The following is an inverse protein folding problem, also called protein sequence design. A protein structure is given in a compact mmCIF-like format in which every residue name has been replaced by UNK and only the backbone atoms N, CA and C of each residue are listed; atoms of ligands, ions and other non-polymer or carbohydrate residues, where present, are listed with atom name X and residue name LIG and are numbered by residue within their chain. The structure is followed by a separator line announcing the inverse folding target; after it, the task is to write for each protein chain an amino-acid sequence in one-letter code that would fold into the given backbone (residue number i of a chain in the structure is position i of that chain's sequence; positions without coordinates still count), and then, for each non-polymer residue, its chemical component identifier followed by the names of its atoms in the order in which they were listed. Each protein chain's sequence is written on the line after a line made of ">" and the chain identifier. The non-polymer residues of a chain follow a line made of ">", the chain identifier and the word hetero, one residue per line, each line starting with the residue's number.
data_IF_953597268398
#
_entry.id   IF_953597268398
#
_cell.length_a   1.000
_cell.length_b   1.000
_cell.length_c   1.000
_cell.angle_alpha   90.00
_cell.angle_beta   90.00
_cell.angle_gamma   90.00
#
_symmetry.space_group_name_H-M   'P 1'
#
loop_
_entity.id
_entity.type
_entity.pdbx_description
1 polymer ?
#
# COMPACT_ATOMS: atom_id res chain seq x y z
N UNK A 1 -22.84 -21.86 18.13
CA UNK A 1 -22.76 -20.27 18.58
C UNK A 1 -24.38 -19.58 19.12
N UNK A 2 -24.50 -18.39 19.20
CA UNK A 2 -25.60 -18.22 19.27
C UNK A 2 -26.02 -17.98 18.05
N UNK A 3 -27.29 -18.26 17.83
CA UNK A 3 -27.50 -18.22 15.97
C UNK A 3 -28.74 -16.87 16.14
N UNK A 4 -28.94 -16.20 14.79
CA UNK A 4 -30.05 -15.14 14.11
C UNK A 4 -30.32 -15.71 12.83
N UNK A 5 -31.75 -15.70 12.58
CA UNK A 5 -32.00 -15.60 11.37
C UNK A 5 -33.03 -14.14 11.04
N UNK A 6 -32.87 -13.57 9.79
CA UNK A 6 -33.29 -12.51 9.21
C UNK A 6 -33.27 -12.70 8.04
N UNK A 7 -34.14 -12.00 7.13
CA UNK A 7 -34.37 -11.28 5.41
C UNK A 7 -32.97 -10.37 5.53
N UNK A 8 -32.26 -10.39 4.39
CA UNK A 8 -31.04 -9.69 4.01
C UNK A 8 -31.17 -8.37 3.87
N UNK A 9 -30.96 -7.50 4.66
CA UNK A 9 -31.35 -5.68 4.75
C UNK A 9 -30.79 -4.81 3.35
N UNK A 10 -29.99 -5.92 3.01
CA UNK A 10 -29.39 -5.37 1.98
C UNK A 10 -28.35 -6.48 1.05
N UNK A 11 -28.20 -6.20 -0.39
CA UNK A 11 -26.73 -6.89 -0.96
C UNK A 11 -25.50 -7.13 -0.39
N UNK A 12 -25.07 -6.59 1.17
CA UNK A 12 -23.76 -6.07 1.49
C UNK A 12 -22.97 -7.24 1.84
N UNK A 13 -23.71 -8.39 3.08
CA UNK A 13 -23.63 -9.47 3.04
C UNK A 13 -23.02 -10.56 2.51
N UNK A 14 -21.60 -11.09 2.23
CA UNK A 14 -21.40 -12.32 1.56
C UNK A 14 -21.76 -13.48 2.47
N UNK A 15 -21.76 -14.70 2.20
CA UNK A 15 -21.89 -15.94 2.92
C UNK A 15 -20.18 -16.60 3.24
N UNK A 16 -19.90 -16.84 4.36
CA UNK A 16 -18.93 -17.34 4.97
C UNK A 16 -18.42 -18.65 4.56
N UNK A 17 -19.40 -19.51 4.06
CA UNK A 17 -18.96 -20.72 3.09
C UNK A 17 -18.81 -20.29 1.59
N UNK A 18 -19.60 -20.18 1.13
CA UNK A 18 -19.43 -20.27 -0.40
C UNK A 18 -19.08 -18.93 -1.47
N UNK A 19 -18.60 -17.86 -0.17
CA UNK A 19 -17.79 -17.04 -0.74
C UNK A 19 -19.45 -15.75 -1.43
N UNK A 20 -20.15 -15.87 -2.23
CA UNK A 20 -20.94 -15.48 -2.90
C UNK A 20 -21.69 -14.20 -2.26
N UNK A 21 -22.20 -13.54 -3.13
CA UNK A 21 -23.43 -12.67 -2.22
C UNK A 21 -24.57 -12.82 -1.90
N UNK A 22 -25.09 -12.42 -0.89
CA UNK A 22 -26.58 -12.35 -0.03
C UNK A 22 -27.58 -11.40 -0.71
N UNK A 23 -28.46 -11.92 -1.31
CA UNK A 23 -29.35 -10.92 -2.20
C UNK A 23 -30.38 -9.94 -0.91
N UNK A 24 -30.74 -8.88 -1.38
CA UNK A 24 -31.24 -8.51 -0.63
C UNK A 24 -32.84 -8.99 -0.13
N UNK A 25 -33.71 -9.01 1.03
CA UNK A 25 -34.61 -9.78 1.21
C UNK A 25 -34.78 -11.38 1.20
N UNK A 26 -33.61 -12.11 0.89
CA UNK A 26 -33.14 -13.58 0.99
C UNK A 26 -33.25 -14.19 2.68
N UNK A 27 -33.80 -14.75 2.85
CA UNK A 27 -33.57 -15.35 4.30
C UNK A 27 -32.43 -15.84 4.14
N UNK A 28 -31.07 -15.39 5.59
CA UNK A 28 -30.17 -15.61 5.45
C UNK A 28 -29.84 -16.09 7.53
N UNK A 29 -28.90 -16.78 7.38
CA UNK A 29 -28.27 -17.37 8.78
C UNK A 29 -27.35 -16.71 9.28
N UNK A 30 -26.69 -16.26 10.32
CA UNK A 30 -25.50 -15.81 11.47
C UNK A 30 -25.75 -16.32 12.52
N UNK A 31 -24.46 -17.10 12.62
CA UNK A 31 -23.30 -17.19 13.38
C UNK A 31 -22.80 -15.78 14.41
N UNK A 32 -22.89 -15.25 15.56
CA UNK A 32 -22.50 -14.74 16.53
C UNK A 32 -21.55 -14.86 17.62
N UNK A 33 -20.48 -14.44 17.16
CA UNK A 33 -19.39 -14.32 18.02
C UNK A 33 -18.70 -13.13 18.37
N UNK A 34 -18.18 -13.15 19.78
CA UNK A 34 -17.42 -11.55 20.07
C UNK A 34 -15.94 -11.05 19.58
N UNK A 35 -16.04 -10.67 18.92
CA UNK A 35 -14.36 -9.81 18.30
C UNK A 35 -13.93 -9.29 19.30
N UNK A 36 -12.64 -9.02 18.48
CA UNK A 36 -11.40 -8.12 19.87
C UNK A 36 -12.57 -6.72 19.66
N UNK A 37 -12.42 -6.29 21.37
CA UNK A 37 -12.38 -5.02 21.81
C UNK A 37 -14.01 -5.73 22.64
N UNK A 38 -14.74 -7.37 22.57
CA UNK A 38 -16.02 -7.27 23.14
C UNK A 38 -16.94 -7.19 22.23
N UNK A 39 -17.32 -6.79 21.24
CA UNK A 39 -18.16 -6.32 20.11
C UNK A 39 -18.87 -7.48 19.22
N UNK A 40 -20.25 -8.03 19.60
CA UNK A 40 -20.57 -9.25 18.48
C UNK A 40 -20.80 -8.61 17.37
N UNK A 41 -19.82 -10.07 16.33
CA UNK A 41 -19.54 -10.09 14.98
C UNK A 41 -20.37 -11.18 14.58
N UNK A 42 -21.06 -10.95 13.69
CA UNK A 42 -22.12 -11.65 12.99
C UNK A 42 -21.20 -12.61 11.36
N UNK A 43 -21.40 -13.84 11.57
CA UNK A 43 -20.60 -14.42 10.23
C UNK A 43 -22.09 -15.16 9.32
N UNK A 44 -22.24 -14.63 8.73
CA UNK A 44 -23.81 -14.39 7.83
C UNK A 44 -23.33 -15.93 6.70
N UNK A 45 -24.27 -16.20 6.43
CA UNK A 45 -24.62 -17.49 5.72
C UNK A 45 -25.68 -17.64 4.77
N UNK A 46 -26.21 -18.42 3.59
CA UNK A 46 -27.08 -18.28 2.49
C UNK A 46 -27.53 -19.58 3.89
N UNK A 47 -28.69 -19.61 3.68
CA UNK A 47 -29.61 -21.06 4.13
C UNK A 47 -28.96 -22.10 4.18
N UNK A 48 -28.80 -22.82 3.08
CA UNK A 48 -28.15 -23.78 2.32
C UNK A 48 -26.89 -24.15 2.08
N UNK A 49 -26.40 -23.38 2.90
CA UNK A 49 -24.84 -22.53 3.19
C UNK A 49 -24.54 -22.34 4.94
N UNK A 50 -25.24 -22.36 5.66
CA UNK A 50 -24.72 -22.73 6.76
C UNK A 50 -24.17 -24.36 7.48
N UNK A 51 -23.17 -24.08 8.34
CA UNK A 51 -22.41 -25.18 8.52
C UNK A 51 -22.73 -26.11 9.63
N UNK A 52 -24.00 -26.69 9.18
CA UNK A 52 -24.91 -27.59 9.99
C UNK A 52 -24.09 -28.88 10.75
N UNK A 53 -23.04 -29.52 10.04
CA UNK A 53 -21.87 -30.63 10.65
C UNK A 53 -21.32 -30.06 11.48
N UNK A 54 -21.12 -28.88 12.07
CA UNK A 54 -20.01 -28.24 12.82
C UNK A 54 -20.52 -27.03 13.97
N UNK A 55 -21.34 -26.68 13.97
CA UNK A 55 -22.77 -25.71 14.49
C UNK A 55 -24.07 -26.95 14.98
N UNK A 56 -24.10 -27.65 15.67
CA UNK A 56 -25.53 -27.75 15.48
C UNK A 56 -26.27 -27.24 15.94
N UNK A 57 -27.82 -27.36 16.07
CA UNK A 57 -28.82 -26.65 16.62
C UNK A 57 -29.92 -27.29 17.52
N UNK A 58 -30.13 -26.91 19.03
CA UNK A 58 -30.96 -27.94 19.65
C UNK A 58 -32.56 -27.89 19.40
N UNK A 59 -32.74 -26.22 19.07
CA UNK A 59 -34.59 -26.20 19.00
C UNK A 59 -34.32 -24.87 17.76
N UNK A 60 -35.51 -25.03 17.02
CA UNK A 60 -35.38 -23.59 16.17
C UNK A 60 -36.17 -22.61 17.16
N UNK A 61 -36.13 -22.59 18.22
CA UNK A 61 -35.74 -21.66 19.37
C UNK A 61 -35.08 -20.82 19.71
N UNK A 62 -33.84 -21.51 19.68
CA UNK A 62 -32.47 -21.04 19.63
C UNK A 62 -32.08 -19.68 18.80
N UNK A 63 -32.73 -20.20 17.69
CA UNK A 63 -32.64 -19.00 16.32
C UNK A 63 -33.19 -18.33 16.89
N UNK A 64 -32.59 -16.59 16.85
CA UNK A 64 -32.76 -15.61 17.35
C UNK A 64 -33.85 -14.81 15.66
N UNK A 65 -34.80 -14.83 16.07
CA UNK A 65 -35.72 -13.76 15.00
C UNK A 65 -36.78 -14.27 14.19
N UNK A 66 -36.63 -15.87 14.40
CA UNK A 66 -37.25 -16.59 13.50
C UNK A 66 -38.72 -16.31 13.75
N UNK A 67 -39.17 -15.30 14.21
CA UNK A 67 -40.88 -15.38 14.56
C UNK A 67 -41.06 -14.27 13.69
N UNK A 68 -40.62 -13.46 13.33
CA UNK A 68 -40.25 -12.49 12.50
C UNK A 68 -39.99 -12.86 10.70
N UNK A 69 -40.24 -13.89 10.22
CA UNK A 69 -40.25 -14.93 8.89
C UNK A 69 -41.53 -15.05 8.23
N UNK A 70 -41.41 -15.27 7.34
CA UNK A 70 -42.67 -15.45 6.72
C UNK A 70 -42.59 -17.09 7.08
N UNK A 71 -43.68 -17.98 7.08
CA UNK A 71 -44.35 -19.44 7.65
C UNK A 71 -43.56 -20.27 6.79
N UNK A 72 -43.01 -19.98 5.42
CA UNK A 72 -42.25 -21.22 4.79
C UNK A 72 -40.70 -21.08 5.08
N UNK A 73 -40.18 -19.78 4.92
CA UNK A 73 -39.13 -19.79 5.93
C UNK A 73 -38.78 -20.21 7.40
N UNK A 74 -40.04 -20.20 7.96
CA UNK A 74 -40.28 -21.05 9.85
C UNK A 74 -39.68 -22.46 9.15
N UNK A 75 -40.77 -22.83 8.74
CA UNK A 75 -40.39 -23.96 8.47
C UNK A 75 -39.63 -24.69 7.63
N UNK A 76 -38.88 -23.97 6.59
CA UNK A 76 -37.64 -24.35 5.93
C UNK A 76 -36.29 -24.33 7.08
N UNK A 77 -36.20 -23.37 8.19
CA UNK A 77 -35.24 -23.88 8.81
C UNK A 77 -35.83 -24.78 10.29
N UNK A 78 -37.05 -25.39 10.35
CA UNK A 78 -37.11 -26.39 11.22
C UNK A 78 -36.87 -27.87 10.60
N UNK A 79 -36.60 -27.33 9.40
CA UNK A 79 -36.20 -28.86 8.50
C UNK A 79 -34.87 -28.53 8.42
N UNK A 80 -34.15 -27.73 8.54
CA UNK A 80 -32.35 -27.77 8.19
C UNK A 80 -32.25 -27.88 10.11
N UNK A 81 -33.05 -27.83 10.85
CA UNK A 81 -32.75 -27.99 12.75
C UNK A 81 -32.93 -29.74 12.61
N UNK A 82 -33.85 -29.78 11.75
CA UNK A 82 -34.21 -31.74 11.74
C UNK A 82 -32.83 -32.24 11.31
N UNK A 83 -32.32 -31.60 10.08
CA UNK A 83 -31.15 -32.38 9.48
C UNK A 83 -29.52 -32.03 10.62
N UNK A 84 -29.52 -31.45 11.62
CA UNK A 84 -28.84 -31.45 12.73
C UNK A 84 -29.09 -32.71 13.53
N UNK A 85 -29.88 -32.85 13.76
CA UNK A 85 -30.16 -34.13 14.52
C UNK A 85 -29.71 -35.76 14.57
N UNK A 86 -29.50 -35.88 13.68
CA UNK A 86 -28.80 -37.40 13.74
C UNK A 86 -27.32 -37.75 13.44
N UNK A 87 -27.03 -38.87 14.40
CA UNK A 87 -25.89 -39.53 14.62
C UNK A 87 -25.72 -40.42 13.25
N UNK A 88 -24.30 -40.64 12.62
CA UNK A 88 -24.37 -41.21 11.21
C UNK A 88 -25.05 -42.67 11.26
N UNK A 89 -25.35 -43.32 10.25
CA UNK A 89 -25.94 -44.71 10.23
C UNK A 89 -25.28 -44.47 8.44
N UNK A 90 -25.23 -46.36 8.45
CA UNK A 90 -25.06 -46.05 6.90
C UNK A 90 -25.93 -46.90 5.90
N UNK A 91 -25.57 -46.84 4.78
CA UNK A 91 -25.74 -47.70 3.47
C UNK A 91 -27.10 -48.20 3.25
N UNK A 92 -28.18 -47.30 2.39
CA UNK A 92 -27.68 -48.46 0.98
C UNK A 92 -27.89 -47.60 -0.21
N UNK A 93 -28.07 -48.42 -1.32
CA UNK A 93 -28.15 -47.88 -2.83
C UNK A 93 -29.17 -47.48 -3.26
N UNK A 94 -30.15 -46.61 -4.03
CA UNK A 94 -30.22 -46.81 -5.45
C UNK A 94 -30.30 -45.51 -6.73
N UNK A 95 -30.26 -46.39 -8.04
CA UNK A 95 -30.03 -45.46 -8.80
C UNK A 95 -31.40 -44.96 -9.50
N UNK A 96 -31.27 -43.39 -9.88
CA UNK A 96 -32.14 -43.85 -11.08
C UNK A 96 -31.55 -42.43 -11.87
N UNK A 97 -31.70 -42.63 -13.17
CA UNK A 97 -30.66 -41.53 -14.28
C UNK A 97 -31.93 -40.54 -14.90
N UNK A 98 -30.91 -39.60 -15.33
CA UNK A 98 -31.16 -39.00 -16.73
C UNK A 98 -29.39 -38.80 -17.16
N UNK A 99 -29.01 -39.62 -18.18
CA UNK A 99 -27.91 -39.20 -19.32
C UNK A 99 -28.52 -37.71 -19.79
N UNK A 100 -27.50 -37.20 -20.95
CA UNK A 100 -26.03 -37.05 -21.25
C UNK A 100 -25.60 -36.02 -21.74
N UNK A 101 -24.31 -35.48 -22.25
CA UNK A 101 -23.16 -35.62 -22.05
C UNK A 101 -22.30 -34.99 -21.09
N UNK A 102 -21.17 -35.27 -20.79
CA UNK A 102 -19.93 -35.51 -21.80
C UNK A 102 -19.06 -34.02 -22.23
N UNK A 103 -17.91 -34.14 -22.60
CA UNK A 103 -16.18 -34.47 -21.95
C UNK A 103 -15.72 -34.29 -21.38
N UNK A 104 -15.31 -35.17 -20.55
CA UNK A 104 -13.90 -35.49 -20.16
C UNK A 104 -12.79 -34.16 -19.97
N UNK A 105 -11.89 -34.35 -18.80
CA UNK A 105 -11.06 -34.75 -17.81
C UNK A 105 -9.80 -34.69 -17.46
N UNK A 106 -9.27 -34.21 -16.01
CA UNK A 106 -9.29 -34.99 -15.27
C UNK A 106 -9.05 -34.60 -13.93
N UNK A 107 -8.84 -35.83 -13.05
CA UNK A 107 -8.89 -35.75 -11.11
C UNK A 107 -8.00 -34.92 -10.74
N UNK A 108 -7.97 -34.08 -9.39
CA UNK A 108 -6.82 -33.84 -9.02
C UNK A 108 -7.22 -34.97 -7.42
N UNK A 109 -5.78 -34.86 -6.97
CA UNK A 109 -5.65 -35.58 -5.86
C UNK A 109 -5.56 -34.91 -4.65
N UNK A 110 -5.98 -35.43 -3.08
CA UNK A 110 -5.77 -35.03 -1.94
C UNK A 110 -4.18 -35.45 -1.64
N UNK A 111 -2.75 -34.64 -1.68
CA UNK A 111 -2.07 -34.87 -0.75
C UNK A 111 -1.92 -34.31 0.61
N UNK A 112 -1.77 -35.08 1.47
CA UNK A 112 -1.41 -34.71 2.83
C UNK A 112 0.09 -33.51 3.00
N UNK A 113 -0.48 -32.43 3.81
CA UNK A 113 0.52 -31.56 3.74
C UNK A 113 1.53 -32.41 5.01
N UNK A 114 3.02 -32.83 4.94
CA UNK A 114 3.79 -32.77 5.74
C UNK A 114 4.56 -31.72 5.95
N UNK A 115 4.80 -31.57 7.57
CA UNK A 115 5.07 -30.51 8.43
C UNK A 115 6.97 -30.13 8.41
N UNK A 116 7.25 -29.57 6.90
CA UNK A 116 8.25 -29.23 6.90
C UNK A 116 8.21 -27.49 6.56
N UNK A 117 9.09 -26.60 7.22
CA UNK A 117 9.12 -25.04 6.54
C UNK A 117 10.01 -24.77 5.75
N UNK A 118 9.89 -25.00 4.05
CA UNK A 118 10.89 -25.08 2.99
C UNK A 118 10.33 -23.21 2.74
N UNK A 119 11.67 -22.42 2.87
CA UNK A 119 11.63 -21.15 2.27
C UNK A 119 11.02 -20.88 0.81
N UNK A 120 11.25 -21.37 0.43
CA UNK A 120 10.49 -21.71 -1.41
C UNK A 120 9.32 -22.70 -1.44
N UNK A 121 8.30 -22.25 -2.40
CA UNK A 121 7.27 -23.39 -2.21
C UNK A 121 7.16 -23.62 -4.04
N UNK A 122 6.77 -24.03 -4.56
CA UNK A 122 6.00 -24.41 -6.00
C UNK A 122 4.80 -25.07 -6.19
N UNK A 123 3.85 -24.19 -6.92
CA UNK A 123 2.74 -24.87 -7.39
C UNK A 123 1.82 -24.10 -8.74
N UNK A 124 1.11 -25.17 -9.31
CA UNK A 124 0.20 -24.55 -10.15
C UNK A 124 -0.75 -23.60 -9.42
N UNK A 125 -1.01 -22.71 -10.35
CA UNK A 125 -1.72 -21.18 -9.40
C UNK A 125 -3.15 -21.54 -9.58
N UNK A 126 -3.69 -22.37 -8.26
CA UNK A 126 -4.72 -22.33 -8.17
C UNK A 126 -6.36 -21.67 -8.34
N UNK A 127 -6.22 -20.18 -8.84
CA UNK A 127 -6.95 -19.14 -9.63
C UNK A 127 -6.15 -18.26 -10.10
N UNK A 128 -6.60 -17.50 -10.62
CA UNK A 128 -5.72 -15.99 -11.47
C UNK A 128 -6.05 -14.41 -10.24
N UNK A 129 -5.92 -15.10 -8.81
CA UNK A 129 -6.29 -14.30 -8.06
C UNK A 129 -4.69 -13.44 -7.62
N UNK A 130 -3.75 -14.07 -8.20
CA UNK A 130 -2.77 -13.88 -7.76
C UNK A 130 -1.33 -12.91 -8.61
N UNK A 131 -1.03 -11.75 -8.47
CA UNK A 131 0.18 -11.29 -9.09
C UNK A 131 1.55 -11.52 -8.64
N UNK A 132 2.05 -11.66 -9.34
CA UNK A 132 3.66 -11.93 -9.28
C UNK A 132 4.57 -10.69 -8.91
N UNK A 133 5.10 -10.50 -8.12
CA UNK A 133 6.04 -9.21 -7.12
C UNK A 133 7.03 -8.79 -7.64
N UNK A 134 7.30 -9.62 -8.77
CA UNK A 134 8.53 -8.83 -9.25
C UNK A 134 8.02 -7.94 -10.42
N UNK A 135 7.10 -8.23 -11.42
CA UNK A 135 6.44 -8.00 -12.67
C UNK A 135 4.84 -7.73 -12.51
N UNK A 136 4.48 -7.23 -11.20
CA UNK A 136 3.10 -6.97 -10.95
C UNK A 136 2.00 -7.15 -12.04
N UNK A 137 2.04 -7.94 -13.15
CA UNK A 137 1.23 -8.62 -13.88
C UNK A 137 0.67 -10.00 -13.07
N UNK A 138 -0.59 -10.52 -13.62
CA UNK A 138 -1.52 -11.19 -13.11
C UNK A 138 -0.47 -13.14 -13.33
N UNK A 139 -0.68 -13.68 -12.12
CA UNK A 139 -0.48 -15.04 -12.82
C UNK A 139 -1.74 -16.33 -13.17
N UNK A 140 -1.86 -16.48 -14.29
CA UNK A 140 -3.06 -16.96 -14.96
C UNK A 140 -3.52 -18.00 -14.27
N UNK A 141 -4.32 -18.86 -14.11
CA UNK A 141 -4.99 -20.47 -13.23
C UNK A 141 -4.02 -21.82 -13.97
N UNK A 142 -3.37 -22.00 -13.23
CA UNK A 142 -2.88 -23.28 -13.73
C UNK A 142 -1.46 -23.08 -13.95
N UNK A 143 -0.85 -21.24 -14.19
CA UNK A 143 0.26 -21.44 -14.71
C UNK A 143 1.49 -21.31 -13.49
N UNK A 144 2.16 -21.99 -13.23
CA UNK A 144 3.41 -22.58 -12.70
C UNK A 144 3.84 -21.22 -12.33
N UNK A 145 4.04 -21.18 -10.44
CA UNK A 145 4.43 -19.95 -9.73
C UNK A 145 4.81 -20.49 -8.20
N UNK A 146 6.46 -19.56 -8.37
CA UNK A 146 7.08 -19.81 -7.10
C UNK A 146 6.69 -18.79 -5.98
N UNK A 147 6.97 -18.79 -4.85
CA UNK A 147 6.77 -18.53 -3.58
C UNK A 147 7.39 -18.40 -2.64
N UNK A 148 7.73 -17.31 -2.36
CA UNK A 148 8.77 -17.01 -1.02
C UNK A 148 7.81 -16.74 0.43
N UNK A 149 8.72 -17.68 1.39
CA UNK A 149 7.74 -17.47 2.51
C UNK A 149 8.12 -17.00 3.77
N UNK A 150 7.95 -15.99 4.22
CA UNK A 150 8.27 -14.97 5.08
C UNK A 150 7.29 -15.12 6.41
N UNK A 151 7.23 -15.15 7.64
CA UNK A 151 7.02 -14.79 8.81
C UNK A 151 6.76 -13.46 8.94
N UNK A 152 5.57 -13.38 9.12
CA UNK A 152 5.18 -11.66 9.93
C UNK A 152 5.60 -11.66 11.52
N UNK A 153 5.48 -10.24 11.67
CA UNK A 153 5.80 -10.09 13.43
C UNK A 153 4.51 -10.63 14.27
N UNK A 154 3.56 -11.37 13.78
CA UNK A 154 2.75 -12.17 14.21
C UNK A 154 2.34 -13.68 14.26
N UNK A 155 3.50 -14.31 13.45
CA UNK A 155 3.86 -15.79 13.43
C UNK A 155 3.16 -15.96 12.05
N UNK A 156 2.20 -15.15 11.37
CA UNK A 156 1.83 -16.06 10.24
C UNK A 156 2.91 -15.84 9.00
N UNK A 157 2.88 -16.98 8.80
CA UNK A 157 3.48 -17.65 7.14
C UNK A 157 3.11 -16.47 5.63
N UNK A 158 3.88 -15.66 5.44
CA UNK A 158 3.23 -14.67 3.98
C UNK A 158 4.11 -15.34 2.60
N UNK A 159 3.92 -16.00 1.79
CA UNK A 159 3.57 -16.32 0.90
C UNK A 159 3.85 -15.07 -0.35
N UNK A 160 5.05 -14.87 -0.84
CA UNK A 160 5.26 -13.90 -2.35
C UNK A 160 5.71 -14.58 -3.52
N UNK A 161 4.47 -14.58 -3.71
CA UNK A 161 4.41 -14.92 -5.64
C UNK A 161 4.86 -14.50 -6.22
N UNK A 162 5.76 -15.06 -7.35
CA UNK A 162 6.09 -14.88 -8.70
C UNK A 162 5.81 -15.93 -9.68
N UNK A 163 6.19 -15.70 -11.35
CA UNK A 163 6.26 -16.29 -12.08
C UNK A 163 7.15 -16.76 -12.37
N UNK A 164 7.58 -18.11 -13.16
CA UNK A 164 9.20 -19.06 -12.90
C UNK A 164 10.12 -18.08 -13.20
N UNK A 165 10.07 -17.42 -14.26
CA UNK A 165 11.26 -16.49 -14.77
C UNK A 165 11.36 -14.86 -14.47
N UNK A 166 10.39 -14.59 -13.03
CA UNK A 166 10.02 -13.74 -12.39
C UNK A 166 10.43 -13.94 -10.95
N UNK A 167 11.01 -15.24 -10.59
CA UNK A 167 11.74 -15.54 -9.03
C UNK A 167 12.89 -14.71 -8.94
N UNK A 168 13.78 -13.78 -7.50
CA UNK A 168 14.25 -13.14 -7.66
C UNK A 168 15.86 -14.01 -7.31
N UNK A 169 16.18 -15.15 -8.12
CA UNK A 169 17.22 -15.84 -8.16
C UNK A 169 18.26 -14.93 -7.68
N UNK A 170 18.62 -13.88 -7.60
CA UNK A 170 20.10 -13.26 -7.13
C UNK A 170 19.99 -12.58 -5.85
N UNK A 171 18.71 -12.52 -5.07
CA UNK A 171 18.42 -12.68 -3.75
C UNK A 171 17.68 -13.49 -2.88
N UNK A 172 16.68 -14.47 -3.16
CA UNK A 172 16.75 -15.25 -3.06
C UNK A 172 17.49 -16.64 -3.55
N UNK A 173 18.27 -16.92 -3.75
CA UNK A 173 19.00 -18.43 -4.14
C UNK A 173 18.34 -19.41 -3.61
N UNK A 174 18.28 -20.72 -4.62
CA UNK A 174 17.44 -21.55 -4.44
C UNK A 174 19.28 -22.61 -3.96
N UNK A 175 19.37 -23.20 -2.44
CA UNK A 175 20.36 -24.14 -2.11
C UNK A 175 20.45 -25.58 -3.02
N UNK A 176 19.14 -25.94 -3.00
CA UNK A 176 18.87 -27.18 -3.37
C UNK A 176 17.22 -27.32 -4.02
N UNK A 177 17.09 -28.26 -5.20
CA UNK A 177 15.76 -28.45 -5.56
C UNK A 177 14.62 -29.29 -4.81
N UNK A 178 15.10 -30.11 -3.77
CA UNK A 178 14.72 -30.77 -2.62
C UNK A 178 13.91 -29.75 -1.70
N UNK A 179 14.65 -28.76 -1.49
CA UNK A 179 13.97 -27.76 -0.68
C UNK A 179 12.91 -27.00 -1.01
N UNK A 180 12.23 -26.78 -2.40
CA UNK A 180 11.45 -26.70 -2.53
C UNK A 180 10.08 -27.04 -2.89
N UNK A 181 9.64 -26.75 -1.81
CA UNK A 181 8.01 -27.19 -1.09
C UNK A 181 7.11 -27.69 -2.30
N UNK A 182 6.77 -28.76 -2.56
CA UNK A 182 5.60 -28.87 -3.76
C UNK A 182 6.03 -29.67 -4.89
N UNK A 183 7.39 -29.68 -5.14
CA UNK A 183 8.13 -29.72 -6.25
C UNK A 183 8.03 -31.11 -7.03
N UNK A 184 7.64 -32.00 -6.29
CA UNK A 184 7.48 -33.58 -6.86
C UNK A 184 5.83 -33.86 -7.23
N UNK A 185 5.08 -32.38 -7.20
CA UNK A 185 3.93 -32.39 -7.50
C UNK A 185 3.77 -31.60 -8.73
N UNK A 186 4.58 -31.05 -9.14
CA UNK A 186 4.74 -30.36 -10.70
C UNK A 186 4.71 -31.25 -11.62
N UNK A 187 4.39 -31.20 -13.15
CA UNK A 187 4.76 -31.83 -14.42
C UNK A 187 6.64 -31.88 -14.60
N UNK A 188 6.55 -33.11 -15.25
CA UNK A 188 8.01 -33.56 -15.44
C UNK A 188 9.09 -32.54 -16.57
N UNK A 189 8.55 -31.80 -17.66
CA UNK A 189 9.00 -30.31 -18.13
C UNK A 189 8.96 -29.65 -17.06
N UNK A 190 8.05 -28.67 -15.83
CA UNK A 190 8.51 -27.66 -15.22
C UNK A 190 9.55 -28.36 -13.90
N UNK A 191 9.30 -29.33 -13.83
CA UNK A 191 10.73 -29.93 -12.52
C UNK A 191 11.90 -29.77 -13.30
N UNK A 192 12.10 -30.54 -14.96
CA UNK A 192 13.46 -30.13 -15.48
C UNK A 192 13.69 -28.98 -15.22
N UNK A 193 12.55 -27.66 -16.18
CA UNK A 193 12.96 -26.47 -16.17
C UNK A 193 13.37 -25.91 -14.58
N UNK A 194 12.88 -25.96 -13.55
CA UNK A 194 13.57 -25.88 -11.94
C UNK A 194 14.81 -26.04 -11.56
N UNK A 195 15.14 -27.15 -12.03
CA UNK A 195 16.77 -27.85 -11.72
C UNK A 195 17.36 -26.57 -12.17
N UNK A 196 17.55 -26.76 -14.13
CA UNK A 196 17.80 -25.77 -14.90
C UNK A 196 18.11 -24.71 -13.71
N UNK A 197 17.14 -24.09 -13.47
CA UNK A 197 16.95 -22.79 -12.70
C UNK A 197 17.78 -22.80 -11.60
N UNK A 198 17.91 -23.48 -11.00
CA UNK A 198 18.84 -24.02 -9.72
C UNK A 198 20.04 -23.88 -9.93
N UNK A 199 20.36 -24.42 -11.18
CA UNK A 199 21.82 -25.12 -11.64
C UNK A 199 22.41 -23.62 -12.09
N UNK A 200 21.45 -22.57 -12.68
CA UNK A 200 21.80 -21.14 -13.20
C UNK A 200 22.94 -20.07 -11.69
N UNK A 201 22.06 -20.91 -10.81
CA UNK A 201 22.46 -20.05 -9.35
C UNK A 201 24.06 -20.53 -9.02
N UNK A 202 24.36 -21.97 -9.21
CA UNK A 202 25.63 -22.43 -8.73
C UNK A 202 27.09 -22.02 -9.38
N UNK A 203 26.38 -22.05 -10.93
CA UNK A 203 27.33 -21.24 -11.76
C UNK A 203 28.29 -19.59 -11.78
N UNK A 204 26.95 -18.74 -10.79
CA UNK A 204 27.14 -17.59 -11.12
C UNK A 204 28.02 -17.12 -9.33
N UNK A 205 27.70 -17.79 -8.62
CA UNK A 205 28.36 -17.99 -7.28
C UNK A 205 29.78 -18.14 -7.18
N UNK A 206 30.08 -18.97 -8.14
CA UNK A 206 31.64 -19.16 -8.83
C UNK A 206 32.41 -18.40 -9.00
N UNK A 207 31.72 -16.96 -9.69
CA UNK A 207 32.44 -16.23 -10.72
C UNK A 207 32.76 -15.42 -10.01
N UNK A 208 32.40 -15.12 -8.59
CA UNK A 208 31.86 -13.71 -7.27
C UNK A 208 32.96 -14.13 -6.84
N UNK A 209 33.05 -15.59 -6.12
CA UNK A 209 34.55 -15.76 -5.05
C UNK A 209 36.18 -15.54 -5.73
N UNK A 210 36.19 -15.86 -7.04
CA UNK A 210 37.41 -15.73 -8.05
C UNK A 210 38.08 -14.34 -8.10
N UNK A 211 36.95 -13.08 -8.56
CA UNK A 211 36.67 -11.91 -8.59
C UNK A 211 37.35 -11.03 -6.87
N UNK A 212 36.25 -11.50 -5.92
CA UNK A 212 36.92 -10.90 -4.58
C UNK A 212 38.54 -11.71 -3.79
N UNK A 213 38.63 -12.74 -4.22
CA UNK A 213 40.05 -12.99 -4.08
C UNK A 213 41.33 -12.00 -4.50
N UNK A 214 41.16 -11.43 -5.74
CA UNK A 214 42.15 -10.26 -6.37
C UNK A 214 41.87 -8.79 -5.55
N UNK A 215 41.34 -8.69 -4.28
CA UNK A 215 41.30 -7.40 -4.05
C UNK A 215 41.77 -7.11 -3.02
N UNK A 216 42.49 -8.37 -2.07
CA UNK A 216 43.09 -8.63 -0.91
C UNK A 216 44.03 -8.16 -0.56
N UNK A 217 44.62 -7.88 -1.65
CA UNK A 217 46.55 -7.94 -0.91
C UNK A 217 47.23 -6.93 -2.28
N UNK A 218 47.03 -5.40 -2.30
CA UNK A 218 48.39 -4.65 -2.35
C UNK A 218 48.56 -3.25 -1.54
N UNK A 219 48.70 -3.39 -0.39
CA UNK A 219 48.99 -1.72 0.37
C UNK A 219 50.12 -2.72 1.75
N UNK A 220 51.68 -1.74 1.67
CA UNK A 220 52.41 -2.27 2.17
C UNK A 220 53.96 -1.70 1.94
N UNK A 221 53.80 -0.76 2.70
CA UNK A 221 54.96 0.00 2.96
C UNK A 221 56.44 0.28 2.30
N UNK A 222 57.08 0.71 3.01
CA UNK A 222 58.60 1.73 2.90
C UNK A 222 58.58 2.80 1.31
N UNK A 223 59.26 4.00 1.29
CA UNK A 223 59.61 4.79 2.08
C UNK A 223 61.02 5.25 1.56
N UNK A 224 61.37 6.22 1.92
CA UNK A 224 61.88 7.41 0.64
C UNK A 224 63.56 6.85 0.28
N UNK A 225 64.17 7.24 -0.59
CA UNK A 225 65.30 8.15 -0.86
C UNK A 225 65.87 8.88 -1.97
N UNK A 226 66.01 9.92 -2.07
CA UNK A 226 67.42 10.75 -3.32
C UNK A 226 67.92 9.99 -4.00
N UNK A 227 68.16 10.99 -5.16
CA UNK A 227 68.87 12.67 -5.11
C UNK A 227 69.02 13.56 -6.24
N UNK A 228 68.63 14.93 -6.55
CA UNK A 228 69.60 15.76 -7.31
C UNK A 228 69.75 15.62 -8.69
N UNK A 229 69.50 16.33 -9.64
CA UNK A 229 69.57 17.68 -10.11
C UNK A 229 68.88 18.67 -11.10
N UNK A 230 68.60 20.03 -11.21
CA UNK A 230 69.26 20.94 -11.13
C UNK A 230 68.65 21.99 -11.79
N UNK A 231 68.32 23.53 -11.29
CA UNK A 231 68.02 24.44 -12.70
C UNK A 231 66.99 24.88 -13.11
N UNK A 232 66.33 26.22 -13.54
CA UNK A 232 66.24 27.70 -12.63
C UNK A 232 64.75 28.32 -13.21
N UNK A 233 64.53 28.89 -11.29
CA UNK A 233 64.65 30.25 -11.65
C UNK A 233 63.93 31.05 -10.66
N UNK A 234 64.05 32.21 -9.77
CA UNK A 234 63.00 32.72 -9.07
C UNK A 234 62.95 34.33 -9.54
N UNK A 235 61.85 35.00 -8.78
CA UNK A 235 61.74 35.24 -7.19
C UNK A 235 60.22 35.30 -6.98
N UNK A 236 60.02 34.87 -5.57
CA UNK A 236 59.90 35.09 -4.16
C UNK A 236 59.14 36.76 -4.35
N UNK A 237 58.53 37.35 -3.49
CA UNK A 237 57.55 36.41 -1.96
C UNK A 237 56.14 37.28 -2.29
N UNK A 238 55.40 36.91 -0.88
CA UNK A 238 55.46 36.65 0.78
C UNK A 238 54.27 36.23 1.31
N UNK A 239 54.09 35.84 2.40
CA UNK A 239 52.57 35.29 3.15
C UNK A 239 52.10 36.12 3.93
N UNK A 240 51.09 35.49 5.05
CA UNK A 240 50.31 34.70 5.43
C UNK A 240 48.89 35.21 5.80
N UNK A 241 48.31 33.28 6.18
CA UNK A 241 47.16 33.23 6.39
C UNK A 241 46.13 33.65 8.02
N UNK A 242 45.04 33.11 7.95
CA UNK A 242 44.51 32.55 8.81
C UNK A 242 42.85 32.59 8.92
N UNK A 243 42.58 31.50 7.96
CA UNK A 243 41.64 30.49 9.06
C UNK A 243 40.45 31.15 9.19
N UNK A 244 39.38 30.41 8.14
CA UNK A 244 38.11 30.23 8.44
C UNK A 244 37.71 28.64 9.04
N UNK A 245 36.59 28.81 9.83
CA UNK A 245 36.34 27.41 10.88
C UNK A 245 35.70 26.42 9.43
N UNK A 246 35.50 25.39 8.80
CA UNK A 246 34.48 24.19 8.80
C UNK A 246 33.19 24.00 9.41
N UNK A 247 32.33 24.50 9.05
CA UNK A 247 31.03 24.05 9.14
C UNK A 247 30.75 23.03 7.96
N UNK A 248 30.30 21.30 8.54
CA UNK A 248 30.10 20.80 7.76
C UNK A 248 28.38 20.76 6.98
N UNK A 249 28.14 22.06 6.17
CA UNK A 249 26.99 21.98 5.77
C UNK A 249 26.58 20.83 4.81
N UNK A 250 26.23 20.02 4.63
CA UNK A 250 25.29 18.64 3.79
C UNK A 250 24.83 19.62 2.49
N UNK A 251 25.32 20.04 1.65
CA UNK A 251 24.92 20.94 0.38
C UNK A 251 23.61 19.60 -0.37
N UNK A 252 22.25 19.69 0.36
CA UNK A 252 21.25 18.61 -0.37
C UNK A 252 20.97 19.44 -1.59
N UNK A 253 21.40 18.38 -2.74
CA UNK A 253 21.18 19.09 -4.58
C UNK A 253 19.68 19.57 -4.74
N UNK A 254 19.43 20.80 -5.05
CA UNK A 254 18.48 21.28 -5.34
C UNK A 254 17.92 21.06 -6.64
N UNK A 255 16.32 20.14 -6.70
CA UNK A 255 16.17 19.81 -7.83
C UNK A 255 15.80 20.74 -8.96
N UNK A 256 16.35 20.82 -10.38
CA UNK A 256 16.16 22.19 -11.05
C UNK A 256 14.49 21.52 -11.25
N UNK A 257 13.70 22.21 -10.87
CA UNK A 257 12.14 22.22 -11.45
C UNK A 257 12.27 23.48 -11.80
N UNK A 258 11.70 23.60 -13.43
CA UNK A 258 11.33 24.55 -14.22
C UNK A 258 9.84 24.55 -14.88
N UNK A 259 9.01 25.58 -14.63
CA UNK A 259 7.53 26.08 -15.08
C UNK A 259 7.14 26.73 -15.50
N UNK A 260 6.72 26.47 -16.61
CA UNK A 260 6.47 28.04 -17.85
C UNK A 260 4.75 27.48 -17.61
N UNK A 261 3.84 29.18 -17.99
CA UNK A 261 2.70 29.13 -18.57
C UNK A 261 2.25 27.78 -19.41
N UNK A 262 2.89 27.76 -20.06
CA UNK A 262 2.83 26.70 -21.35
C UNK A 262 2.54 25.08 -21.22
N UNK A 263 3.25 24.86 -19.57
CA UNK A 263 3.29 23.55 -19.23
C UNK A 263 2.25 23.29 -18.05
N UNK A 264 1.32 24.26 -17.20
CA UNK A 264 0.54 24.18 -16.84
C UNK A 264 -0.95 23.60 -17.82
N UNK A 265 -1.56 22.63 -17.13
CA UNK A 265 -2.83 22.34 -17.75
C UNK A 265 -4.16 22.43 -17.10
N UNK A 266 -5.44 22.30 -17.42
CA UNK A 266 -6.82 22.42 -16.98
C UNK A 266 -6.92 20.69 -17.00
N UNK A 267 -6.46 19.77 -17.07
CA UNK A 267 -6.11 18.52 -17.02
C UNK A 267 -5.45 17.49 -16.82
N UNK A 268 -5.49 16.88 -15.88
CA UNK A 268 -4.97 15.70 -15.54
C UNK A 268 -4.83 14.17 -16.07
N UNK A 269 -3.84 14.54 -17.64
CA UNK A 269 -4.16 13.01 -17.90
C UNK A 269 -5.18 13.38 -18.67
N UNK A 270 -6.22 12.40 -19.11
CA UNK A 270 -7.69 12.04 -19.35
C UNK A 270 -8.83 12.80 -18.59
N UNK A 271 -8.41 13.02 -17.51
CA UNK A 271 -9.50 13.49 -16.04
C UNK A 271 -9.41 15.54 -16.08
N UNK A 272 -10.69 16.11 -16.40
CA UNK A 272 -10.66 17.62 -16.26
C UNK A 272 -10.80 17.81 -14.97
N UNK A 273 -9.90 19.01 -14.68
CA UNK A 273 -10.53 19.76 -13.15
C UNK A 273 -11.08 20.66 -12.81
N UNK A 274 -11.76 21.02 -12.07
CA UNK A 274 -12.75 22.28 -11.56
C UNK A 274 -11.67 23.66 -11.98
N UNK A 275 -12.54 24.58 -11.78
CA UNK A 275 -11.84 25.55 -11.88
C UNK A 275 -10.73 26.05 -10.86
N UNK A 276 -9.96 27.18 -11.20
CA UNK A 276 -8.95 27.35 -10.02
C UNK A 276 -7.94 25.93 -9.98
N UNK A 277 -8.12 24.73 -10.41
CA UNK A 277 -7.43 23.77 -10.63
C UNK A 277 -6.42 23.18 -11.33
N UNK A 278 -5.17 22.75 -11.53
CA UNK A 278 -4.42 22.76 -12.55
C UNK A 278 -3.53 21.65 -12.55
N UNK A 279 -2.88 20.97 -13.51
CA UNK A 279 -2.27 20.12 -13.64
C UNK A 279 -0.81 20.84 -13.99
N UNK A 280 0.31 20.07 -13.76
CA UNK A 280 2.21 20.63 -14.01
C UNK A 280 2.42 18.91 -14.13
N UNK A 281 3.33 17.97 -14.92
CA UNK A 281 3.66 16.83 -14.98
C UNK A 281 2.66 15.79 -14.36
N UNK A 282 3.26 15.49 -12.97
CA UNK A 282 2.83 14.50 -11.74
C UNK A 282 1.83 15.03 -11.00
N UNK A 283 2.22 16.46 -10.86
CA UNK A 283 1.17 17.30 -9.44
C UNK A 283 -0.01 18.02 -10.03
N UNK A 284 -1.34 17.78 -9.80
CA UNK A 284 -1.86 18.72 -9.52
C UNK A 284 -2.23 19.91 -8.25
N UNK A 285 -2.59 20.56 -8.92
CA UNK A 285 -2.12 22.68 -7.66
C UNK A 285 -3.49 23.01 -7.82
N UNK A 286 -4.25 23.47 -6.93
CA UNK A 286 -4.94 24.57 -6.82
C UNK A 286 -3.88 25.93 -7.12
N UNK A 287 -4.57 27.07 -8.56
CA UNK A 287 -4.00 27.76 -8.13
C UNK A 287 -4.11 28.88 -6.56
N UNK A 288 -3.52 30.32 -7.04
CA UNK A 288 -3.65 31.45 -5.69
C UNK A 288 -4.99 31.48 -5.36
N UNK A 289 -5.81 31.51 -4.33
CA UNK A 289 -6.99 31.86 -4.23
C UNK A 289 -7.00 33.04 -3.65
N UNK A 290 -8.15 33.93 -3.40
CA UNK A 290 -7.86 35.53 -3.01
C UNK A 290 -7.96 35.65 -1.57
N UNK A 291 -6.78 36.50 -1.56
CA UNK A 291 -5.92 36.53 -0.28
C UNK A 291 -5.61 35.99 0.17
N UNK A 292 -4.76 34.85 -0.14
CA UNK A 292 -3.55 33.89 -0.03
C UNK A 292 -2.31 34.72 -0.55
N UNK A 293 -1.95 34.83 0.60
CA UNK A 293 -0.42 35.77 0.78
C UNK A 293 0.72 34.73 0.63
N UNK A 294 1.95 35.64 -0.07
CA UNK A 294 3.15 34.82 0.12
C UNK A 294 3.83 35.25 1.21
N UNK A 295 4.68 34.56 2.17
CA UNK A 295 5.22 34.39 3.32
C UNK A 295 6.83 34.00 3.47
N UNK A 296 7.21 34.73 4.38
CA UNK A 296 8.65 33.70 4.96
C UNK A 296 8.49 32.26 5.78
N UNK A 297 7.23 32.55 6.59
CA UNK A 297 6.42 31.76 7.25
C UNK A 297 5.95 30.65 6.49
N UNK A 298 6.03 29.30 6.56
CA UNK A 298 5.27 28.28 6.13
C UNK A 298 4.83 27.76 6.87
N UNK A 299 3.45 27.12 7.00
CA UNK A 299 3.22 26.21 7.75
C UNK A 299 2.57 24.98 6.72
N UNK A 300 2.97 23.69 7.07
CA UNK A 300 2.77 23.20 5.72
C UNK A 300 2.19 21.60 6.34
N UNK A 301 1.35 20.73 5.29
CA UNK A 301 0.46 19.54 6.53
C UNK A 301 0.66 18.38 4.88
N UNK A 302 0.52 17.70 5.63
CA UNK A 302 -0.22 16.56 5.17
C UNK A 302 -2.01 16.52 4.95
N UNK A 303 -2.62 15.96 4.66
CA UNK A 303 -4.08 16.18 4.44
C UNK A 303 -5.02 14.58 4.97
N UNK A 304 -4.40 13.40 4.69
CA UNK A 304 -5.02 11.78 4.51
C UNK A 304 -4.52 11.33 5.91
N UNK A 305 -5.05 11.56 7.25
CA UNK A 305 -4.38 11.20 8.81
C UNK A 305 -3.94 12.35 9.34
N UNK A 306 -3.13 13.74 8.69
CA UNK A 306 -2.96 14.54 9.48
C UNK A 306 -4.13 15.61 9.84
N UNK A 307 -4.95 16.47 8.81
CA UNK A 307 -6.00 17.29 8.54
C UNK A 307 -6.83 16.73 9.05
N UNK A 308 -7.60 15.60 8.13
CA UNK A 308 -9.12 15.21 7.94
C UNK A 308 -8.93 13.55 8.15
N UNK A 309 -9.27 13.28 8.83
CA UNK A 309 -9.96 11.36 8.95
C UNK A 309 -10.74 11.01 7.65
N UNK A 310 -10.26 10.39 6.71
CA UNK A 310 -10.44 10.06 5.74
C UNK A 310 -10.58 8.62 5.89
N UNK A 311 -11.79 7.55 5.22
CA UNK A 311 -12.04 6.38 4.85
C UNK A 311 -11.75 5.43 4.37
N UNK A 312 -10.89 4.66 3.66
CA UNK A 312 -10.54 3.92 3.11
C UNK A 312 -12.11 2.80 2.59
N UNK A 313 -13.14 3.03 3.54
CA UNK A 313 -14.43 2.74 3.50
C UNK A 313 -15.23 2.99 3.03
N UNK A 314 -14.93 4.22 2.46
CA UNK A 314 -15.98 5.47 2.06
C UNK A 314 -15.10 6.47 1.28
N UNK A 315 -16.25 6.30 -0.02
CA UNK A 315 -15.41 7.34 -1.66
C UNK A 315 -16.56 8.05 -1.78
N UNK A 316 -15.81 9.27 -1.77
CA UNK A 316 -16.51 10.23 -2.53
C UNK A 316 -15.97 12.33 -1.32
N UNK A 317 -16.40 12.86 -2.19
CA UNK A 317 -16.22 14.48 -1.81
C UNK A 317 -16.47 14.25 -0.48
N UNK A 318 -17.63 13.77 0.20
CA UNK A 318 -17.80 14.30 1.29
C UNK A 318 -17.43 13.13 2.72
N UNK A 319 -16.57 11.99 2.07
CA UNK A 319 -16.21 11.39 2.65
C UNK A 319 -15.43 10.92 3.70
N UNK A 320 -14.99 12.42 4.60
CA UNK A 320 -14.47 12.78 5.25
C UNK A 320 -15.31 13.86 6.95
N UNK A 321 -13.64 13.63 8.05
CA UNK A 321 -14.02 14.47 9.08
C UNK A 321 -12.92 14.80 9.37
N UNK A 322 -12.94 16.61 10.26
CA UNK A 322 -11.88 16.64 10.95
C UNK A 322 -10.83 15.71 11.62
N UNK A 323 -9.80 15.71 11.93
CA UNK A 323 -9.15 14.91 12.19
C UNK A 323 -8.96 15.16 13.91
N UNK A 324 -8.63 16.50 14.14
CA UNK A 324 -9.20 17.26 15.45
C UNK A 324 -10.48 18.39 15.36
N UNK A 325 -10.84 18.63 16.57
CA UNK A 325 -11.44 19.71 16.75
C UNK A 325 -11.18 21.18 16.10
N UNK A 326 -9.89 21.23 16.81
CA UNK A 326 -8.99 22.62 17.20
C UNK A 326 -8.48 22.99 15.39
N UNK A 327 -8.40 21.76 14.53
CA UNK A 327 -8.03 22.40 13.52
C UNK A 327 -8.52 23.80 12.56
N UNK A 328 -9.37 24.00 12.85
CA UNK A 328 -10.03 25.13 12.28
C UNK A 328 -9.53 26.37 12.52
N UNK A 329 -9.59 26.25 13.58
CA UNK A 329 -8.94 27.66 15.11
C UNK A 329 -7.47 27.90 14.79
N UNK A 330 -6.89 26.59 15.06
CA UNK A 330 -5.18 26.66 14.92
C UNK A 330 -5.07 27.37 13.27
N UNK A 331 -5.58 27.07 12.44
CA UNK A 331 -4.77 27.40 10.95
C UNK A 331 -5.28 28.78 10.74
N UNK A 332 -6.78 29.59 11.44
CA UNK A 332 -7.11 30.88 11.56
C UNK A 332 -5.97 31.28 11.98
N UNK A 333 -5.49 30.84 13.86
CA UNK A 333 -4.54 31.26 14.21
C UNK A 333 -3.24 31.53 13.30
N UNK A 334 -2.89 30.67 12.87
CA UNK A 334 -1.58 30.77 11.84
C UNK A 334 -1.66 31.79 11.20
N UNK A 335 -2.77 31.97 9.91
CA UNK A 335 -3.36 32.68 8.91
C UNK A 335 -3.00 34.08 9.44
N UNK A 336 -3.72 34.46 10.77
CA UNK A 336 -3.77 35.50 11.26
C UNK A 336 -2.21 36.26 11.81
N UNK A 337 -1.36 35.30 11.92
CA UNK A 337 0.03 35.28 12.46
C UNK A 337 1.09 35.47 11.25
N UNK A 338 0.40 35.30 10.02
CA UNK A 338 1.04 36.04 8.57
C UNK A 338 1.54 34.34 8.21
N UNK A 339 1.17 33.27 8.63
CA UNK A 339 1.95 31.64 8.26
C UNK A 339 0.91 31.52 6.24
N UNK A 340 1.73 31.47 5.45
CA UNK A 340 1.03 31.02 4.30
C UNK A 340 0.52 29.06 4.75
N UNK A 341 -0.52 29.08 4.54
CA UNK A 341 -1.18 27.73 4.86
C UNK A 341 -0.87 26.72 3.25
N UNK A 342 0.12 25.73 3.61
CA UNK A 342 -0.14 24.65 2.16
C UNK A 342 -0.18 23.61 2.73
N UNK A 343 -0.95 22.51 1.80
CA UNK A 343 -1.34 20.84 1.69
C UNK A 343 -0.20 20.47 0.62
N UNK A 344 0.05 19.52 1.19
CA UNK A 344 1.37 18.48 0.36
C UNK A 344 1.11 17.36 0.30
N UNK A 345 0.42 16.89 -0.09
CA UNK A 345 -0.32 15.23 -0.16
C UNK A 345 -0.06 14.08 -1.57
N UNK A 346 -0.37 13.00 -1.19
CA UNK A 346 0.17 12.08 -2.20
C UNK A 346 -0.90 11.24 -2.24
N UNK A 347 -1.38 11.27 -3.69
CA UNK A 347 -2.69 10.81 -3.98
C UNK A 347 -2.60 9.19 -5.22
N UNK A 348 -1.92 8.42 -5.14
CA UNK A 348 -1.06 7.80 -5.86
C UNK A 348 -2.99 7.15 -6.90
N UNK A 349 -3.59 6.91 -6.57
CA UNK A 349 -4.86 6.25 -6.84
C UNK A 349 -5.49 7.16 -8.42
N UNK A 350 -5.21 8.55 -8.39
CA UNK A 350 -5.18 9.52 -9.85
C UNK A 350 -4.40 8.31 -10.84
N UNK A 351 -3.27 8.50 -10.64
CA UNK A 351 -2.61 7.54 -11.45
C UNK A 351 -3.00 5.96 -12.22
N UNK A 352 -2.64 5.37 -10.83
CA UNK A 352 -3.19 4.17 -10.57
C UNK A 352 -4.53 3.56 -11.17
N UNK A 353 -5.49 4.55 -10.97
CA UNK A 353 -6.90 3.65 -11.33
C UNK A 353 -7.33 4.59 -13.14
N UNK A 354 -6.74 4.11 -13.72
CA UNK A 354 -6.96 4.63 -15.23
C UNK A 354 -8.70 4.99 -15.49
N UNK A 355 -8.92 3.91 -15.51
CA UNK A 355 -10.38 3.92 -16.09
C UNK A 355 -11.49 4.66 -14.86
N UNK A 356 -11.12 5.19 -13.53
CA UNK A 356 -11.78 5.61 -12.66
C UNK A 356 -11.03 6.67 -12.25
N UNK A 357 -10.21 7.66 -13.21
CA UNK A 357 -9.45 8.64 -12.95
C UNK A 357 -9.92 9.90 -12.37
N UNK A 358 -11.32 10.16 -13.23
CA UNK A 358 -12.07 10.98 -13.19
C UNK A 358 -12.77 11.59 -11.76
N UNK A 359 -13.41 10.02 -11.36
CA UNK A 359 -13.60 9.66 -9.65
C UNK A 359 -13.01 9.97 -9.05
N UNK A 360 -11.54 9.34 -8.99
CA UNK A 360 -10.29 9.66 -8.47
C UNK A 360 -10.29 10.84 -7.90
N UNK A 361 -9.98 12.22 -8.52
CA UNK A 361 -9.65 13.51 -8.59
C UNK A 361 -10.77 14.25 -8.25
N UNK A 362 -12.25 13.65 -8.27
CA UNK A 362 -13.43 14.11 -7.90
C UNK A 362 -13.64 14.16 -6.29
N UNK A 363 -13.11 12.69 -6.13
CA UNK A 363 -12.93 12.13 -4.44
C UNK A 363 -12.27 13.10 -3.56
N UNK A 364 -11.16 13.31 -4.69
CA UNK A 364 -9.16 14.24 -3.99
C UNK A 364 -9.87 15.68 -3.79
N UNK A 365 -10.19 16.40 -4.90
CA UNK A 365 -10.37 17.78 -5.08
C UNK A 365 -11.41 18.09 -3.80
N UNK A 366 -12.56 17.49 -4.52
CA UNK A 366 -14.14 17.52 -3.31
C UNK A 366 -13.85 17.53 -1.68
N UNK A 367 -13.18 16.41 -1.61
CA UNK A 367 -12.33 16.36 -0.09
C UNK A 367 -11.81 17.79 0.39
N UNK A 368 -10.88 17.86 -0.63
CA UNK A 368 -9.87 19.27 -0.44
C UNK A 368 -10.72 20.76 -0.26
N UNK A 369 -11.52 21.15 -1.32
CA UNK A 369 -12.64 22.01 -1.51
C UNK A 369 -13.40 22.03 -0.09
N UNK A 370 -14.17 21.15 -0.22
CA UNK A 370 -14.79 21.14 1.34
C UNK A 370 -14.26 21.50 2.52
N UNK A 371 -12.75 20.92 3.15
CA UNK A 371 -12.31 21.53 3.96
C UNK A 371 -11.63 22.80 4.16
N UNK A 372 -11.21 23.41 3.10
CA UNK A 372 -10.93 24.85 3.14
C UNK A 372 -11.89 25.36 2.88
N UNK A 373 -13.12 25.34 2.30
CA UNK A 373 -14.65 25.89 3.00
C UNK A 373 -14.86 25.69 4.28
N UNK A 374 -14.49 24.93 4.98
CA UNK A 374 -14.91 24.65 6.78
C UNK A 374 -13.84 25.09 7.55
N UNK A 375 -12.39 25.54 7.11
CA UNK A 375 -11.31 26.55 7.56
C UNK A 375 -11.64 27.67 7.61
N UNK A 376 -12.31 28.06 6.68
CA UNK A 376 -12.43 29.80 6.04
C UNK A 376 -11.32 30.58 6.48
N UNK A 377 -10.07 29.69 5.54
CA UNK A 377 -8.76 30.51 5.66
C UNK A 377 -8.02 29.77 4.38
N UNK A 378 -7.52 30.80 3.50
CA UNK A 378 -7.16 30.48 2.02
C UNK A 378 -5.74 29.54 2.50
N UNK A 379 -5.55 28.10 1.51
CA UNK A 379 -4.74 27.51 1.39
C UNK A 379 -3.89 26.95 -0.05
N UNK A 380 -2.87 27.27 0.07
CA UNK A 380 -2.18 26.20 -0.93
C UNK A 380 -2.13 24.98 -1.16
N UNK A 381 -2.67 24.39 -2.32
CA UNK A 381 -2.05 22.60 -2.44
C UNK A 381 -1.83 22.35 -3.23
N UNK A 382 -1.07 21.16 -3.14
CA UNK A 382 -0.60 20.21 -4.43
C UNK A 382 -0.81 18.96 -4.14
N UNK A 383 -0.75 18.29 -5.19
CA UNK A 383 -1.34 16.87 -5.05
C UNK A 383 -0.16 15.86 -5.84
N UNK A 384 0.48 15.37 -5.01
CA UNK A 384 1.47 14.26 -6.06
C UNK A 384 0.69 12.95 -6.64
N UNK A 385 0.32 12.77 -7.60
CA UNK A 385 -0.89 11.85 -8.16
C UNK A 385 0.22 10.97 -8.72
N UNK A 386 1.46 11.04 -9.44
CA UNK A 386 2.19 9.58 -9.25
C UNK A 386 2.65 9.01 -8.60
N UNK A 387 2.99 7.51 -8.68
CA UNK A 387 3.55 6.51 -8.39
C UNK A 387 5.26 6.36 -7.69
N UNK A 388 5.39 5.82 -6.91
CA UNK A 388 6.50 5.08 -6.63
C UNK A 388 6.95 3.96 -8.13
N UNK A 389 7.85 4.29 -9.08
CA UNK A 389 8.51 3.50 -9.97
C UNK A 389 7.56 3.39 -10.76
N UNK A 390 7.11 3.98 -11.80
CA UNK A 390 6.09 3.77 -13.05
C UNK A 390 7.16 3.65 -14.44
N UNK A 391 7.92 2.39 -14.55
CA UNK A 391 8.82 2.14 -15.65
C UNK A 391 10.55 3.34 -15.36
N UNK A 392 10.56 2.50 -13.88
CA UNK A 392 12.29 2.74 -13.40
C UNK A 392 12.67 4.35 -13.43
N UNK A 393 11.74 5.57 -12.95
CA UNK A 393 11.50 6.65 -12.48
C UNK A 393 10.75 6.45 -11.54
N UNK A 394 10.96 6.81 -10.04
CA UNK A 394 10.27 7.69 -9.02
C UNK A 394 9.94 8.84 -9.56
N UNK A 395 8.49 9.11 -9.51
CA UNK A 395 8.08 10.66 -9.17
C UNK A 395 9.02 11.28 -8.07
N UNK A 396 9.16 12.88 -8.50
CA UNK A 396 10.18 13.35 -8.06
C UNK A 396 9.10 14.13 -7.12
N UNK A 397 7.76 14.73 -7.05
CA UNK A 397 7.14 15.43 -6.36
C UNK A 397 6.79 14.29 -5.32
N UNK A 398 6.74 13.19 -5.15
CA UNK A 398 5.70 12.29 -4.42
C UNK A 398 6.65 12.08 -3.11
N UNK A 399 6.04 12.37 -2.01
CA UNK A 399 6.54 12.36 -0.43
C UNK A 399 6.91 10.99 -0.31
N UNK A 400 8.27 10.65 0.38
CA UNK A 400 9.08 11.25 0.91
C UNK A 400 9.91 12.65 -0.09
N UNK A 401 10.16 12.59 -0.79
CA UNK A 401 10.67 13.65 -2.37
C UNK A 401 10.49 14.79 -2.16
N UNK A 402 11.37 15.72 -2.13
CA UNK A 402 11.61 17.21 -2.21
C UNK A 402 10.62 17.84 -2.79
N UNK A 403 10.21 17.55 -3.94
CA UNK A 403 9.78 17.91 -5.35
C UNK A 403 8.45 18.86 -5.19
N UNK A 404 7.42 18.80 -4.49
CA UNK A 404 6.33 19.36 -4.48
C UNK A 404 6.89 21.24 -3.30
N UNK A 405 7.62 20.67 -2.61
CA UNK A 405 8.26 21.93 -1.33
C UNK A 405 9.09 22.64 -2.85
N UNK A 406 10.10 22.14 -3.61
CA UNK A 406 11.16 23.26 -4.04
C UNK A 406 9.92 23.58 -5.68
N UNK A 407 9.06 22.64 -6.03
CA UNK A 407 8.04 23.56 -7.00
C UNK A 407 7.44 24.97 -6.06
N UNK A 408 6.58 24.56 -4.76
CA UNK A 408 6.05 25.74 -4.01
C UNK A 408 7.34 26.86 -4.07
N UNK A 409 8.61 26.46 -3.20
CA UNK A 409 9.60 27.13 -2.88
C UNK A 409 9.91 28.25 -4.17
N UNK A 410 9.82 27.86 -5.21
CA UNK A 410 10.60 28.66 -6.60
C UNK A 410 9.52 28.96 -7.16
N UNK A 411 8.10 28.55 -7.81
CA UNK A 411 7.65 29.07 -8.19
C UNK A 411 6.25 29.87 -7.88
N UNK A 412 5.78 29.54 -6.86
CA UNK A 412 4.33 30.09 -5.79
C UNK A 412 4.36 30.83 -5.23
N UNK A 413 5.75 31.09 -4.41
CA UNK A 413 5.96 32.08 -3.23
C UNK A 413 6.73 33.45 -3.83
N UNK A 414 6.49 33.73 -4.91
CA UNK A 414 7.00 35.33 -5.51
C UNK A 414 8.35 35.75 -5.15
N UNK A 415 9.18 34.26 -5.09
CA UNK A 415 10.90 35.05 -4.43
C UNK A 415 10.94 35.47 -3.22
N UNK A 416 10.16 35.39 -2.23
CA UNK A 416 10.30 35.47 -1.11
C UNK A 416 11.12 33.83 -0.03
N UNK A 417 12.05 34.37 0.34
CA UNK A 417 12.77 33.58 0.83
C UNK A 417 12.26 33.21 2.16
N UNK A 418 12.19 31.54 2.40
CA UNK A 418 11.49 31.03 3.32
C UNK A 418 12.31 30.84 4.71
N UNK A 419 12.08 31.34 5.96
CA UNK A 419 12.37 31.44 7.44
C UNK A 419 12.75 29.44 7.61
N UNK A 420 13.29 29.16 7.68
CA UNK A 420 13.19 27.87 7.66
C UNK A 420 13.24 27.44 9.49
N UNK A 421 13.72 28.13 10.69
CA UNK A 421 13.32 28.01 11.60
C UNK A 421 11.95 28.31 12.23
N UNK A 422 11.16 29.40 11.58
CA UNK A 422 9.92 29.40 11.44
C UNK A 422 8.85 28.73 10.94
N UNK A 423 9.55 27.93 9.94
CA UNK A 423 8.21 26.88 9.13
C UNK A 423 8.71 25.73 9.50
N UNK A 424 7.55 24.69 8.88
CA UNK A 424 7.13 23.58 9.57
C UNK A 424 6.59 22.86 8.98
N UNK A 425 6.49 21.59 9.15
CA UNK A 425 5.84 20.34 8.47
C UNK A 425 5.14 19.24 9.30
N UNK A 426 3.51 18.92 9.22
CA UNK A 426 2.78 18.11 9.64
C UNK A 426 2.43 17.14 9.52
N UNK A 427 2.76 15.97 9.56
CA UNK A 427 1.94 14.82 8.95
C UNK A 427 1.85 13.66 9.77
N UNK A 428 1.06 12.34 9.85
CA UNK A 428 1.40 11.32 10.45
C UNK A 428 1.75 9.94 9.76
N UNK A 429 2.63 10.20 9.06
CA UNK A 429 3.87 9.20 8.16
C UNK A 429 4.56 9.53 8.76
N UNK A 430 5.07 9.16 10.50
CA UNK A 430 6.44 9.65 11.15
C UNK A 430 7.17 8.55 11.33
N UNK A 431 6.92 7.28 10.87
CA UNK A 431 7.31 5.95 10.63
C UNK A 431 7.43 5.31 12.27
N UNK A 432 6.46 6.14 12.88
CA UNK A 432 6.22 5.33 14.42
C UNK A 432 5.40 3.85 14.41
N UNK A 433 5.52 3.20 15.43
CA UNK A 433 5.56 1.78 15.36
C UNK A 433 3.79 1.57 14.93
N UNK A 434 2.99 1.32 14.41
CA UNK A 434 1.60 1.61 13.85
C UNK A 434 1.49 2.91 12.27
N UNK A 435 2.61 3.59 12.39
CA UNK A 435 2.00 4.36 11.31
C UNK A 435 1.90 3.74 9.89
N UNK A 436 0.86 4.15 8.68
CA UNK A 436 1.41 3.64 7.66
C UNK A 436 2.29 3.60 6.63
N UNK A 437 3.10 4.90 7.16
CA UNK A 437 5.03 4.76 6.23
C UNK A 437 5.56 5.43 6.70
N UNK A 438 6.69 5.92 6.46
CA UNK A 438 7.49 7.22 7.27
C UNK A 438 7.77 8.50 5.91
N UNK A 439 7.06 8.65 5.42
CA UNK A 439 6.80 9.80 4.21
C UNK A 439 6.95 10.94 4.40
N UNK A 440 6.12 11.38 5.37
CA UNK A 440 6.39 12.52 6.14
C UNK A 440 7.39 13.17 6.98
N UNK A 441 7.80 12.34 7.81
CA UNK A 441 8.85 12.60 8.59
C UNK A 441 10.34 12.77 7.84
N UNK A 442 10.15 12.03 6.48
CA UNK A 442 11.38 12.27 5.38
C UNK A 442 11.44 13.33 4.78
N UNK A 443 9.99 13.63 3.94
CA UNK A 443 9.62 15.02 3.28
C UNK A 443 10.04 16.08 4.22
N UNK A 444 9.64 15.98 5.80
CA UNK A 444 10.32 17.34 6.69
C UNK A 444 11.86 17.16 6.62
N UNK A 445 12.61 16.07 6.72
CA UNK A 445 14.14 15.86 6.33
C UNK A 445 14.82 16.64 5.44
N UNK A 446 13.66 15.88 3.91
CA UNK A 446 14.08 16.27 2.69
C UNK A 446 14.64 17.77 1.73
N UNK A 447 13.63 18.58 2.83
CA UNK A 447 13.65 20.03 2.71
C UNK A 447 14.26 20.80 4.11
N UNK A 448 14.62 20.30 5.07
CA UNK A 448 15.08 20.93 6.27
C UNK A 448 14.26 21.54 7.30
N UNK A 449 13.19 21.15 7.02
CA UNK A 449 11.75 21.45 7.77
C UNK A 449 11.84 21.06 9.10
N UNK A 450 11.31 21.80 10.48
CA UNK A 450 10.67 21.26 11.53
C UNK A 450 9.58 20.36 11.38
N UNK A 451 9.42 19.40 11.81
CA UNK A 451 8.47 18.44 11.97
C UNK A 451 7.85 18.27 13.40
N UNK A 452 6.38 17.84 12.76
CA UNK A 452 5.27 17.85 14.38
C UNK A 452 4.56 16.22 13.51
N UNK A 453 3.99 15.44 14.56
CA UNK A 453 2.37 14.71 14.34
C UNK A 453 1.69 15.42 14.19
N UNK A 454 0.34 14.69 13.86
CA UNK A 454 -0.46 15.60 14.11
C UNK A 454 -1.31 15.83 15.49
N UNK A 455 -1.15 14.77 16.33
CA UNK A 455 -1.04 14.71 17.95
C UNK A 455 -0.17 15.76 18.77
N UNK A 456 0.78 15.88 18.22
CA UNK A 456 1.59 16.92 19.22
C UNK A 456 1.26 18.46 18.70
N UNK A 457 0.78 18.45 17.49
CA UNK A 457 0.68 19.85 16.76
C UNK A 457 -0.96 20.16 17.44
N UNK A 458 -2.10 19.43 16.92
CA UNK A 458 -3.27 19.64 17.22
C UNK A 458 -3.87 19.58 18.50
N UNK A 459 -3.54 18.45 19.43
CA UNK A 459 -4.42 18.10 20.74
C UNK A 459 -3.92 19.36 21.87
N UNK A 460 -3.02 19.98 21.70
CA UNK A 460 -2.42 21.49 22.55
C UNK A 460 -3.16 22.46 22.49
#
# INVERSE_FOLDING_TARGET
>A
MPIVAEYAKSNRSSCKACSKSIASKTLRLGLISKGPGGFDMTRWHHLNCFPTESESIASVDDIKGVSALEKDDQDALAKLVEQCGDPAKEVDEKVEEIEHLATDDLSGEKIKETKGSSKVIAEYAKSSRSSCKKCSQTIAAKELRLGLVTRDSREFDMTKWHHRGCFPVESDPIDSVEDIGGFSSLQSGDQDALKELVQQCENKTLLTEETNKRKHSQVGEMVEKDEVHTNTSQPTTRKPKMNTSESTSQVVAEVEISLSASDVKEKYRDASLLPKWKAFETVIFLERDDGLNDSEKIAAFDFDGCLTKTSVKIVGADAWSLMYPSIPEKLQSLHSQGYKLVIFTNESNIDRWKNKRQAAVDSKIGRLNSFIKRVEVPVQVFIACGVASSGGKDDLYRKPKAGMWQLMKKHFNSGIEIDMDKSFYVGDAAGRKGDHSDADIKFAQANGLKFYTPEEYFIS
#
